data_IF_359956967195
#
_entry.id   IF_359956967195
#
_cell.length_a   1.000
_cell.length_b   1.000
_cell.length_c   1.000
_cell.angle_alpha   90.00
_cell.angle_beta   90.00
_cell.angle_gamma   90.00
#
_symmetry.space_group_name_H-M   'P 1'
#
loop_
_entity.id
_entity.type
_entity.pdbx_description
1 polymer ?
#
# COMPACT_ATOMS: atom_id res chain seq x y z
N UNK A 1 -13.88 -13.36 11.23
CA UNK A 1 -13.12 -13.72 10.78
C UNK A 1 -12.02 -13.00 12.02
N UNK A 2 -11.24 -13.73 12.18
CA UNK A 2 -9.77 -13.09 13.32
C UNK A 2 -8.72 -12.35 12.50
N UNK A 3 -9.15 -11.12 12.40
CA UNK A 3 -7.95 -10.30 12.67
C UNK A 3 -6.19 -10.94 12.56
N UNK A 4 -5.62 -10.20 11.46
CA UNK A 4 -4.23 -10.92 10.61
C UNK A 4 -3.71 -10.92 11.73
N UNK A 5 -2.46 -11.44 11.77
CA UNK A 5 -1.51 -11.64 12.93
C UNK A 5 -0.84 -10.67 12.56
N UNK A 6 -0.39 -9.40 13.46
CA UNK A 6 0.58 -8.69 13.31
C UNK A 6 2.06 -9.20 12.63
N UNK A 7 2.20 -9.89 13.17
CA UNK A 7 3.43 -10.28 12.29
C UNK A 7 3.00 -10.78 10.84
N UNK A 8 2.25 -11.43 10.86
CA UNK A 8 1.72 -11.66 9.26
C UNK A 8 1.64 -10.26 8.27
N UNK A 9 1.22 -9.04 8.73
CA UNK A 9 1.00 -8.22 8.02
C UNK A 9 2.78 -7.34 8.26
N UNK A 10 3.05 -7.45 9.55
CA UNK A 10 4.98 -6.63 9.04
C UNK A 10 5.63 -7.54 8.55
N UNK A 11 6.02 -8.49 8.32
CA UNK A 11 6.50 -9.76 6.98
C UNK A 11 6.18 -9.06 5.86
N UNK A 12 4.73 -8.96 5.33
CA UNK A 12 4.78 -8.27 4.38
C UNK A 12 4.83 -6.80 3.99
N UNK A 13 5.12 -6.25 4.75
CA UNK A 13 5.33 -4.49 5.00
C UNK A 13 7.02 -4.10 4.62
N UNK A 14 7.68 -5.42 5.50
CA UNK A 14 8.76 -5.64 5.68
C UNK A 14 9.28 -5.69 3.81
N UNK A 15 8.42 -7.23 3.85
CA UNK A 15 9.04 -7.69 2.16
C UNK A 15 8.55 -6.34 1.05
N UNK A 16 7.95 -5.48 1.09
CA UNK A 16 7.12 -4.23 -0.15
C UNK A 16 8.35 -3.43 0.35
N UNK A 17 9.31 -3.36 1.41
CA UNK A 17 10.09 -1.71 1.69
C UNK A 17 9.42 -0.45 2.25
N UNK A 18 8.03 -1.02 2.83
CA UNK A 18 7.52 -0.05 3.54
C UNK A 18 7.95 0.62 4.95
N UNK A 19 8.31 -0.56 6.06
CA UNK A 19 8.69 -0.73 7.33
C UNK A 19 10.05 -1.56 6.79
N UNK A 20 10.82 -0.99 7.77
CA UNK A 20 12.07 -1.74 8.15
C UNK A 20 12.08 -2.54 9.78
N UNK A 21 11.95 -3.53 10.28
CA UNK A 21 12.67 -4.55 11.23
C UNK A 21 13.79 -3.98 11.79
N UNK A 22 14.18 -3.75 12.92
CA UNK A 22 15.46 -4.14 13.49
C UNK A 22 15.49 -4.76 15.47
N UNK A 23 15.97 -5.72 15.00
CA UNK A 23 15.99 -6.61 16.67
C UNK A 23 16.83 -6.17 17.72
N UNK A 24 16.33 -6.00 18.32
CA UNK A 24 17.25 -5.03 19.62
C UNK A 24 16.83 -5.98 21.06
N UNK A 25 17.89 -7.37 20.94
CA UNK A 25 17.56 -8.16 21.54
C UNK A 25 16.08 -8.87 21.47
N UNK A 26 15.33 -8.94 22.31
CA UNK A 26 13.75 -9.76 22.43
C UNK A 26 12.89 -9.21 22.06
N UNK A 27 13.15 -7.78 21.35
CA UNK A 27 12.38 -6.96 20.61
C UNK A 27 12.57 -6.74 19.54
N UNK A 28 11.66 -7.12 18.41
CA UNK A 28 11.61 -6.51 17.26
C UNK A 28 11.05 -4.53 16.99
N UNK A 29 12.09 -4.28 16.61
CA UNK A 29 11.45 -2.25 16.52
C UNK A 29 11.58 -2.32 15.01
N UNK A 30 9.87 -1.90 14.68
CA UNK A 30 9.38 -1.55 13.36
C UNK A 30 9.68 0.23 13.19
N UNK A 31 9.72 0.62 12.32
CA UNK A 31 10.05 2.05 11.24
C UNK A 31 9.12 1.86 10.11
N UNK A 32 8.83 2.82 10.30
CA UNK A 32 8.40 3.24 8.29
C UNK A 32 10.01 3.67 7.67
N UNK A 33 9.59 2.92 6.57
CA UNK A 33 10.80 3.41 5.57
C UNK A 33 10.65 4.70 5.14
N UNK A 34 11.62 5.51 4.96
CA UNK A 34 11.41 7.53 4.20
C UNK A 34 11.58 6.77 2.95
N UNK A 35 12.39 6.03 2.33
CA UNK A 35 12.22 5.55 0.49
C UNK A 35 11.41 4.80 0.38
N UNK A 36 10.73 3.89 1.10
CA UNK A 36 9.21 3.06 0.86
C UNK A 36 8.28 3.90 0.54
N UNK A 37 7.83 4.81 1.61
CA UNK A 37 6.60 5.49 1.86
C UNK A 37 6.95 6.76 0.85
N UNK A 38 7.76 7.29 0.69
CA UNK A 38 7.85 8.02 -0.83
C UNK A 38 7.65 7.37 -2.44
N UNK A 39 7.97 5.65 -2.23
CA UNK A 39 7.95 5.30 -3.30
C UNK A 39 6.53 4.65 -3.24
N UNK A 40 6.04 4.11 -2.30
CA UNK A 40 4.45 4.05 -2.12
C UNK A 40 3.58 5.52 -3.00
N UNK A 41 4.05 6.70 -2.02
CA UNK A 41 2.79 7.89 -2.38
C UNK A 41 3.27 8.28 -3.61
N UNK A 42 4.33 8.03 -4.52
CA UNK A 42 4.09 8.29 -5.70
C UNK A 42 3.31 7.06 -6.85
N UNK A 43 3.85 5.59 -6.23
CA UNK A 43 2.59 4.69 -6.87
C UNK A 43 1.00 4.93 -6.81
N UNK A 44 0.72 5.22 -5.61
CA UNK A 44 -0.30 5.69 -5.11
C UNK A 44 -1.17 6.99 -5.64
N UNK A 45 -0.49 8.17 -6.26
CA UNK A 45 -0.87 9.21 -6.71
C UNK A 45 -1.04 8.52 -8.06
N UNK A 46 -0.14 8.16 -8.77
CA UNK A 46 -0.47 7.95 -10.13
C UNK A 46 -1.57 6.46 -10.51
N UNK A 47 -1.75 5.89 -9.17
CA UNK A 47 -2.93 5.04 -9.69
C UNK A 47 -4.07 5.06 -9.08
N UNK A 48 -3.82 6.58 -8.33
CA UNK A 48 -5.32 7.20 -7.39
C UNK A 48 -5.69 8.17 -8.15
N UNK A 49 -4.99 8.75 -9.20
CA UNK A 49 -5.50 9.43 -10.27
C UNK A 49 -6.39 9.10 -10.92
N UNK A 50 -7.77 9.06 -10.86
CA UNK A 50 -8.16 8.80 -11.26
C UNK A 50 -8.66 10.39 -11.96
N UNK A 51 -8.17 9.85 -13.30
CA UNK A 51 -8.40 11.02 -14.58
C UNK A 51 -9.70 11.00 -14.62
N UNK A 52 -10.56 12.52 -14.08
CA UNK A 52 -11.66 12.37 -14.45
C UNK A 52 -12.19 13.24 -15.90
N UNK A 53 -11.35 12.10 -16.50
CA UNK A 53 -11.29 12.27 -18.16
C UNK A 53 -11.81 10.95 -18.71
N UNK A 54 -12.72 10.00 -17.95
CA UNK A 54 -13.26 8.95 -18.48
C UNK A 54 -14.33 8.38 -18.07
N UNK A 55 -15.13 9.32 -17.98
CA UNK A 55 -16.97 8.62 -17.40
C UNK A 55 -17.68 9.43 -19.19
N UNK A 56 -17.42 8.19 -20.21
CA UNK A 56 -18.10 8.19 -20.91
C UNK A 56 -18.77 7.29 -21.29
N UNK A 57 -19.47 6.89 -20.78
CA UNK A 57 -20.80 5.36 -21.00
C UNK A 57 -21.33 6.06 -21.98
N UNK A 58 -21.44 5.86 -22.95
CA UNK A 58 -21.91 6.07 -24.01
C UNK A 58 -22.72 5.34 -25.34
N UNK A 59 -22.95 3.93 -24.44
CA UNK A 59 -24.00 2.80 -25.20
C UNK A 59 -24.71 2.32 -24.05
N UNK A 60 -25.85 3.44 -24.14
CA UNK A 60 -27.23 2.73 -24.34
C UNK A 60 -28.31 3.28 -25.31
N UNK A 61 -28.25 2.68 -26.40
CA UNK A 61 -29.00 3.58 -27.43
C UNK A 61 -29.61 1.73 -27.72
N UNK A 62 -30.61 2.09 -27.16
CA UNK A 62 -32.45 1.35 -27.53
C UNK A 62 -32.66 0.25 -28.53
N UNK A 63 -32.64 -0.59 -28.53
CA UNK A 63 -33.89 -1.58 -29.35
C UNK A 63 -34.31 -2.24 -28.45
#
# INVERSE_FOLDING_TARGET
MPQSSLSYHMKILCEAGIVTGREDGKWTHYQISKQGSEKVLALLKDTIAIDETNMSCNKCSNT
#
